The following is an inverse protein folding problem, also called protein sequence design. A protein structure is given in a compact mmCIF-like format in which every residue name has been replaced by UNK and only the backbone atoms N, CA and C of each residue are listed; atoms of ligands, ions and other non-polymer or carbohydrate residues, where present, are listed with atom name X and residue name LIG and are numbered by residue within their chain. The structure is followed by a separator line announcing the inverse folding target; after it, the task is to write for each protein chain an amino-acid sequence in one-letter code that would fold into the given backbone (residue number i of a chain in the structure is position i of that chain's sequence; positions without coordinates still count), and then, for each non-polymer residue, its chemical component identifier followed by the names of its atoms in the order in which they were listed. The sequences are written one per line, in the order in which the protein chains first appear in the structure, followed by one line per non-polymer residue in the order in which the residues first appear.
data_IF_246818252107
#
_entry.id   IF_246818252107
#
_cell.length_a   1.000
_cell.length_b   1.000
_cell.length_c   1.000
_cell.angle_alpha   90.00
_cell.angle_beta   90.00
_cell.angle_gamma   90.00
#
_symmetry.space_group_name_H-M   'P 1'
#
loop_
_entity.id
_entity.type
_entity.pdbx_description
1 polymer ?
#
# COMPACT_ATOMS: atom_id res chain seq x y z
N UNK A 1 18.45 -57.30 -23.37
CA UNK A 1 18.12 -56.75 -22.04
C UNK A 1 18.84 -55.70 -21.06
N UNK A 2 19.26 -54.66 -21.31
CA UNK A 2 20.15 -53.92 -20.45
C UNK A 2 19.36 -52.93 -20.12
N UNK A 3 19.68 -52.33 -18.12
CA UNK A 3 19.01 -51.69 -17.86
C UNK A 3 19.11 -49.99 -18.41
N UNK A 4 18.23 -49.19 -18.45
CA UNK A 4 18.08 -48.01 -18.68
C UNK A 4 17.84 -46.98 -17.03
N UNK A 5 18.01 -47.01 -16.02
CA UNK A 5 17.89 -46.29 -15.03
C UNK A 5 18.62 -45.37 -14.81
N UNK A 6 18.41 -44.34 -15.92
CA UNK A 6 19.19 -42.96 -15.58
C UNK A 6 18.91 -41.83 -15.46
N UNK A 7 18.49 -41.44 -14.42
CA UNK A 7 18.42 -39.45 -13.82
C UNK A 7 17.51 -38.64 -14.58
N UNK A 8 16.56 -38.77 -13.49
CA UNK A 8 15.83 -37.67 -13.43
C UNK A 8 16.66 -36.67 -11.99
N UNK A 9 16.44 -36.01 -11.54
CA UNK A 9 17.34 -34.84 -11.11
C UNK A 9 18.55 -34.39 -11.45
N UNK A 10 18.72 -33.25 -11.62
CA UNK A 10 19.11 -32.24 -10.70
C UNK A 10 18.29 -30.66 -11.56
N UNK A 11 16.80 -30.77 -10.63
CA UNK A 11 16.29 -29.26 -10.67
C UNK A 11 15.55 -29.51 -9.46
N UNK A 12 16.32 -29.89 -8.06
CA UNK A 12 15.88 -29.83 -6.80
C UNK A 12 16.54 -28.40 -5.81
N UNK A 13 17.26 -28.03 -6.13
CA UNK A 13 18.11 -26.51 -5.47
C UNK A 13 18.08 -25.55 -5.77
N UNK A 14 17.21 -24.90 -6.89
CA UNK A 14 17.56 -23.50 -7.47
C UNK A 14 16.29 -22.59 -6.65
N UNK A 15 15.37 -23.38 -5.66
CA UNK A 15 13.60 -22.67 -5.12
C UNK A 15 14.02 -22.76 -3.38
N UNK A 16 15.09 -22.02 -2.48
CA UNK A 16 15.39 -21.95 -1.34
C UNK A 16 15.82 -20.73 -0.66
N UNK A 17 15.72 -19.55 -1.51
CA UNK A 17 16.00 -18.04 -1.22
C UNK A 17 15.37 -16.86 -1.23
N UNK A 18 14.65 -16.90 -2.32
CA UNK A 18 13.31 -15.61 -2.39
C UNK A 18 12.48 -15.23 -0.64
N UNK A 19 13.03 -15.95 -0.05
CA UNK A 19 12.15 -15.33 1.26
C UNK A 19 12.17 -14.02 1.68
N UNK A 20 12.14 -12.52 1.21
CA UNK A 20 11.76 -11.49 1.39
C UNK A 20 10.93 -11.61 2.78
N UNK A 21 11.00 -11.43 3.65
CA UNK A 21 9.72 -11.15 4.46
C UNK A 21 9.75 -9.82 4.82
N UNK A 22 8.05 -10.23 4.54
CA UNK A 22 7.63 -8.71 4.37
C UNK A 22 7.27 -8.20 5.51
N UNK A 23 7.66 -7.03 6.56
CA UNK A 23 7.24 -6.84 7.28
C UNK A 23 5.60 -6.19 7.61
N UNK A 24 5.36 -7.43 8.29
CA UNK A 24 3.66 -6.81 8.48
C UNK A 24 3.28 -5.65 9.37
N UNK A 25 3.11 -4.98 8.25
CA UNK A 25 2.63 -3.15 8.77
C UNK A 25 1.13 -3.23 9.52
N UNK A 26 0.76 -4.73 10.50
CA UNK A 26 -0.71 -4.92 10.35
C UNK A 26 -0.93 -4.16 12.18
N UNK A 27 0.35 -3.99 12.88
CA UNK A 27 0.15 -3.65 13.86
C UNK A 27 0.72 -2.65 14.56
N UNK A 28 1.39 -1.65 13.32
CA UNK A 28 1.61 -0.64 13.49
C UNK A 28 0.95 0.72 13.85
N UNK A 29 0.92 0.88 15.33
CA UNK A 29 -0.17 2.27 16.00
C UNK A 29 0.43 3.57 14.59
N UNK A 30 -0.78 4.26 14.33
CA UNK A 30 -0.61 5.21 13.41
C UNK A 30 -0.09 6.47 14.15
N UNK A 31 0.51 7.03 13.16
CA UNK A 31 1.35 8.21 13.90
C UNK A 31 1.11 8.93 15.04
N UNK A 32 1.81 9.83 15.85
CA UNK A 32 0.88 10.71 16.44
C UNK A 32 0.91 11.98 15.98
N UNK A 33 0.81 12.30 14.81
CA UNK A 33 0.35 13.29 14.27
C UNK A 33 -0.81 13.14 13.23
N UNK A 34 -1.33 11.66 12.84
CA UNK A 34 -2.60 10.84 11.92
C UNK A 34 -3.71 11.28 12.01
N UNK A 35 -4.32 12.06 11.18
CA UNK A 35 -5.52 12.58 11.41
C UNK A 35 -6.19 12.11 9.99
N UNK A 36 -7.63 11.62 10.47
CA UNK A 36 -8.15 10.88 9.81
C UNK A 36 -8.92 11.35 8.71
N UNK A 37 -8.07 11.23 7.63
CA UNK A 37 -9.01 11.75 6.08
C UNK A 37 -9.80 11.01 5.53
N UNK A 38 -9.94 9.84 5.45
CA UNK A 38 -11.33 8.99 5.34
C UNK A 38 -12.34 9.09 6.17
N UNK A 39 -13.29 10.07 5.87
CA UNK A 39 -14.30 10.48 6.57
C UNK A 39 -15.22 10.81 5.81
N UNK A 40 -16.73 10.59 5.63
CA UNK A 40 -18.23 11.14 5.18
C UNK A 40 -18.10 12.68 4.54
N UNK A 41 -17.97 13.36 5.74
CA UNK A 41 -17.01 14.98 5.84
C UNK A 41 -16.50 15.16 5.09
N UNK A 42 -15.46 15.14 4.47
CA UNK A 42 -13.93 15.49 4.07
C UNK A 42 -14.69 14.87 2.47
N UNK A 43 -15.31 13.49 1.85
CA UNK A 43 -15.20 12.91 0.79
C UNK A 43 -16.46 13.17 0.37
N UNK A 44 -17.66 13.85 0.90
CA UNK A 44 -18.69 14.59 0.84
C UNK A 44 -18.57 15.52 -0.32
N UNK A 45 -19.16 15.51 -1.35
CA UNK A 45 -19.76 17.18 -1.82
C UNK A 45 -21.32 17.36 -2.41
N UNK A 46 -21.29 18.66 -2.79
CA UNK A 46 -22.51 19.04 -3.23
C UNK A 46 -22.98 18.13 -4.38
N UNK A 47 -22.04 17.47 -5.36
CA UNK A 47 -22.31 16.75 -6.35
C UNK A 47 -22.48 15.21 -5.99
N UNK A 48 -22.36 14.30 -4.87
CA UNK A 48 -21.91 13.32 -4.09
C UNK A 48 -22.84 12.85 -3.17
N UNK A 49 -22.85 11.99 -2.86
CA UNK A 49 -23.48 10.96 -1.36
C UNK A 49 -22.41 10.10 -1.35
N UNK A 50 -22.23 10.37 0.02
CA UNK A 50 -21.14 9.20 0.74
C UNK A 50 -21.98 8.91 2.01
N UNK A 51 -21.68 7.53 1.91
CA UNK A 51 -21.76 7.11 3.21
C UNK A 51 -20.77 6.16 3.96
N UNK A 52 -21.20 5.72 5.23
CA UNK A 52 -20.08 5.23 6.04
C UNK A 52 -20.27 4.00 6.31
N UNK A 53 -19.38 2.96 6.14
CA UNK A 53 -19.58 1.13 6.38
C UNK A 53 -18.51 0.84 6.91
N UNK A 54 -19.16 -0.08 8.28
CA UNK A 54 -17.80 -0.49 8.82
C UNK A 54 -17.79 -1.80 8.75
N UNK A 55 -16.45 -2.08 8.07
CA UNK A 55 -15.69 -3.74 7.89
C UNK A 55 -14.76 -4.09 9.11
N UNK A 56 -14.80 -5.48 8.87
CA UNK A 56 -13.75 -6.32 9.99
C UNK A 56 -12.97 -7.53 8.77
N UNK A 57 -12.06 -7.34 9.87
CA UNK A 57 -11.16 -8.86 9.04
C UNK A 57 -11.90 -10.33 9.10
N UNK A 58 -13.01 -10.52 9.33
CA UNK A 58 -14.09 -11.67 9.40
C UNK A 58 -14.92 -11.35 8.36
N UNK A 59 -15.36 -10.32 8.00
CA UNK A 59 -16.36 -10.09 6.94
C UNK A 59 -15.83 -8.83 6.03
N UNK A 60 -14.64 -8.54 5.15
CA UNK A 60 -13.62 -7.66 5.00
C UNK A 60 -14.94 -6.95 3.46
N UNK A 61 -15.54 -8.12 2.95
CA UNK A 61 -16.60 -7.41 1.93
C UNK A 61 -17.92 -6.74 1.95
N UNK A 62 -18.23 -7.32 3.45
CA UNK A 62 -19.39 -6.55 3.79
C UNK A 62 -19.74 -5.30 3.24
N UNK A 63 -19.11 -4.19 3.46
CA UNK A 63 -19.22 -2.82 2.50
C UNK A 63 -19.32 -2.99 1.62
N UNK A 64 -18.27 -3.69 0.55
CA UNK A 64 -18.76 -3.69 -1.16
C UNK A 64 -20.21 -4.50 -1.58
N UNK A 65 -20.66 -5.40 -0.51
CA UNK A 65 -21.64 -6.57 -1.22
C UNK A 65 -23.09 -5.64 -0.58
N UNK A 66 -22.94 -4.89 0.05
CA UNK A 66 -24.08 -3.90 0.57
C UNK A 66 -24.13 -2.66 -0.43
N UNK A 67 -23.17 -1.92 -0.70
CA UNK A 67 -23.12 -0.60 -1.52
C UNK A 67 -22.94 -0.86 -2.83
N UNK A 68 -22.00 -2.05 -3.63
CA UNK A 68 -21.93 -1.93 -5.08
C UNK A 68 -23.42 -2.06 -5.56
N UNK A 69 -24.28 -2.71 -5.05
CA UNK A 69 -25.27 -2.83 -5.99
C UNK A 69 -26.01 -1.61 -6.34
N UNK A 70 -25.71 -0.41 -5.14
CA UNK A 70 -26.74 0.92 -5.49
C UNK A 70 -25.96 2.05 -5.93
N UNK A 71 -25.30 1.67 -6.51
CA UNK A 71 -23.83 2.28 -7.48
C UNK A 71 -23.37 3.13 -6.94
N UNK A 72 -22.91 2.50 -5.69
CA UNK A 72 -21.83 3.36 -4.62
C UNK A 72 -20.43 2.93 -5.15
N UNK A 73 -19.10 3.65 -5.20
CA UNK A 73 -18.30 3.39 -5.50
C UNK A 73 -16.98 3.52 -3.74
N UNK A 74 -16.25 2.35 -3.91
CA UNK A 74 -15.20 2.78 -2.91
C UNK A 74 -13.94 3.46 -2.79
N UNK A 75 -14.08 5.18 -1.92
CA UNK A 75 -13.18 6.25 -2.17
C UNK A 75 -12.18 6.07 -1.08
N UNK A 76 -12.35 5.46 0.05
CA UNK A 76 -11.06 5.24 0.80
C UNK A 76 -11.51 4.15 2.33
N UNK A 77 -10.66 4.01 2.42
CA UNK A 77 -9.99 3.22 4.02
C UNK A 77 -9.68 3.60 5.41
N UNK A 78 -10.47 3.90 6.15
CA UNK A 78 -10.07 4.52 7.52
C UNK A 78 -8.77 3.74 7.85
N UNK A 79 -8.06 4.22 8.80
CA UNK A 79 -6.93 3.19 9.40
C UNK A 79 -7.72 2.24 10.82
N UNK A 80 -7.31 1.08 10.07
CA UNK A 80 -7.91 -0.26 11.21
C UNK A 80 -7.07 -1.27 10.58
N UNK A 81 -6.78 -2.28 11.54
CA UNK A 81 -6.32 -3.79 11.35
C UNK A 81 -7.16 -4.52 11.57
N UNK A 82 -7.97 -5.11 12.35
CA UNK A 82 -9.14 -5.92 13.31
C UNK A 82 -10.89 -5.35 11.70
N UNK A 83 -10.24 -3.61 12.68
CA UNK A 83 -11.89 -3.26 12.42
C UNK A 83 -11.61 -1.99 11.78
N UNK A 84 -12.09 -1.44 10.79
CA UNK A 84 -11.93 -0.21 10.31
C UNK A 84 -13.41 0.14 8.83
N UNK A 85 -13.22 1.24 9.10
CA UNK A 85 -14.39 1.98 8.58
C UNK A 85 -13.75 2.36 6.86
N UNK A 86 -15.14 2.47 5.66
CA UNK A 86 -14.84 2.40 4.43
C UNK A 86 -15.83 3.46 4.17
N UNK A 87 -15.32 4.56 3.13
CA UNK A 87 -16.64 5.60 2.40
C UNK A 87 -16.74 5.17 1.32
N UNK A 88 -18.19 5.13 0.95
CA UNK A 88 -18.30 4.83 0.19
C UNK A 88 -19.20 6.09 -0.39
N UNK A 89 -18.92 6.21 -1.92
CA UNK A 89 -19.57 7.81 -2.45
C UNK A 89 -19.97 7.30 -4.01
N UNK A 90 -21.22 7.54 -4.44
CA UNK A 90 -21.56 8.21 -5.82
C UNK A 90 -21.91 9.45 -6.31
N UNK A 91 -21.55 9.94 -7.44
CA UNK A 91 -22.70 10.89 -7.90
C UNK A 91 -24.67 11.34 -8.03
N UNK A 92 -24.23 12.59 -7.68
CA UNK A 92 -25.55 12.61 -7.25
C UNK A 92 -26.40 12.82 -9.08
N UNK A 93 -27.62 12.40 -9.29
CA UNK A 93 -27.75 13.21 -10.27
C UNK A 93 -28.01 14.86 -10.09
N UNK A 94 -27.23 15.44 -11.13
CA UNK A 94 -27.48 16.86 -10.99
C UNK A 94 -28.63 16.78 -11.84
N UNK A 95 -29.89 17.73 -10.84
CA UNK A 95 -30.86 17.99 -11.86
C UNK A 95 -30.69 19.16 -12.59
N UNK A 96 -30.43 18.62 -13.95
CA UNK A 96 -30.15 19.59 -15.08
C UNK A 96 -30.80 21.07 -15.31
N UNK A 97 -31.95 21.16 -14.45
CA UNK A 97 -32.53 22.53 -14.67
C UNK A 97 -31.68 24.04 -13.81
N UNK A 98 -30.59 22.79 -13.18
CA UNK A 98 -29.68 24.35 -12.15
C UNK A 98 -28.56 24.29 -12.82
N UNK A 99 -28.11 24.53 -14.49
CA UNK A 99 -27.31 24.89 -15.39
C UNK A 99 -27.72 26.12 -16.22
N UNK A 100 -27.48 26.95 -15.14
CA UNK A 100 -27.12 28.48 -15.47
C UNK A 100 -26.41 29.15 -14.52
N UNK A 101 -25.59 30.07 -14.11
CA UNK A 101 -25.26 30.88 -13.11
C UNK A 101 -24.86 30.57 -12.29
N UNK A 102 -23.36 30.46 -12.88
CA UNK A 102 -22.19 30.70 -11.82
C UNK A 102 -21.48 30.44 -12.08
N UNK A 103 -20.92 31.08 -13.03
CA UNK A 103 -19.54 31.52 -13.73
C UNK A 103 -18.46 32.17 -12.60
N UNK A 104 -17.43 31.84 -12.09
CA UNK A 104 -16.48 32.73 -12.39
C UNK A 104 -16.50 33.91 -10.95
N UNK A 105 -16.54 33.69 -10.29
CA UNK A 105 -15.63 34.54 -9.46
C UNK A 105 -14.06 34.07 -8.87
N UNK A 106 -13.40 34.11 -8.87
CA UNK A 106 -11.93 33.55 -9.05
C UNK A 106 -11.20 34.50 -7.55
N UNK A 107 -11.01 34.89 -6.39
CA UNK A 107 -10.30 35.13 -5.42
C UNK A 107 -8.58 34.75 -5.51
N UNK A 108 -7.63 35.83 -5.79
CA UNK A 108 -6.80 35.96 -5.55
C UNK A 108 -6.18 34.88 -4.07
N UNK A 109 -4.91 34.09 -4.25
CA UNK A 109 -4.59 33.67 -3.22
C UNK A 109 -3.25 35.10 -2.76
N UNK A 110 -2.36 35.66 -1.29
CA UNK A 110 -2.19 34.10 -0.45
C UNK A 110 -2.20 35.18 1.24
N UNK A 111 -1.72 34.41 1.83
CA UNK A 111 -0.25 34.55 2.04
C UNK A 111 0.33 33.13 2.24
N UNK A 112 1.81 33.10 2.20
CA UNK A 112 2.65 31.93 2.75
C UNK A 112 2.70 32.02 4.58
N UNK A 113 1.86 30.98 5.02
CA UNK A 113 2.60 30.60 6.67
C UNK A 113 3.67 29.74 6.85
N UNK A 114 4.39 30.22 7.85
CA UNK A 114 5.97 30.03 7.80
C UNK A 114 6.43 28.86 8.45
N UNK A 115 7.24 27.78 7.70
CA UNK A 115 7.70 26.72 8.36
C UNK A 115 8.49 26.96 9.71
N UNK A 116 8.25 26.45 10.60
CA UNK A 116 8.78 26.18 12.16
C UNK A 116 9.14 24.49 11.84
N UNK A 117 10.35 24.95 11.96
CA UNK A 117 11.54 23.54 11.33
C UNK A 117 11.92 22.99 12.82
N UNK A 118 11.15 21.56 13.20
CA UNK A 118 11.40 20.85 13.79
C UNK A 118 12.50 19.22 13.03
N UNK A 119 14.23 20.52 13.23
CA UNK A 119 15.28 19.41 12.87
C UNK A 119 15.05 18.21 13.16
N UNK A 120 14.22 17.29 13.36
CA UNK A 120 14.46 16.07 13.41
C UNK A 120 15.63 15.50 12.90
N UNK A 121 17.00 15.27 13.28
CA UNK A 121 18.21 14.52 12.40
C UNK A 121 17.65 13.52 11.99
N UNK A 122 17.55 13.00 10.98
CA UNK A 122 17.69 11.55 10.18
C UNK A 122 18.83 11.48 10.60
N UNK A 123 19.12 10.33 11.32
CA UNK A 123 20.02 9.32 11.68
C UNK A 123 20.11 8.27 10.72
N UNK A 124 20.85 8.54 9.49
CA UNK A 124 20.47 7.61 8.44
C UNK A 124 21.82 6.59 8.59
N UNK A 125 20.92 5.33 9.00
CA UNK A 125 21.81 4.13 9.05
C UNK A 125 22.48 3.63 7.73
N UNK A 126 23.93 3.89 7.90
CA UNK A 126 25.00 3.95 6.82
C UNK A 126 24.99 2.39 6.29
N UNK A 127 24.46 1.92 4.93
CA UNK A 127 24.45 1.10 4.82
C UNK A 127 25.32 0.53 3.82
N UNK A 128 26.45 1.51 4.03
CA UNK A 128 27.65 0.83 3.27
C UNK A 128 28.65 -0.09 3.39
N UNK A 129 28.59 -0.88 4.33
CA UNK A 129 29.73 -1.66 4.53
C UNK A 129 28.78 -3.14 4.49
N UNK A 130 27.66 -3.36 4.65
CA UNK A 130 27.20 -5.30 4.91
C UNK A 130 27.05 -5.33 3.06
N UNK A 131 27.08 -5.10 2.45
CA UNK A 131 26.87 -5.50 1.07
C UNK A 131 27.88 -6.34 0.15
N UNK A 132 29.13 -5.52 1.00
CA UNK A 132 30.66 -6.53 0.39
C UNK A 132 31.30 -7.49 0.92
N UNK A 133 30.35 -7.67 2.00
CA UNK A 133 30.89 -9.38 3.03
C UNK A 133 29.92 -10.48 1.87
N UNK A 134 29.05 -10.12 1.85
CA UNK A 134 28.07 -11.17 0.83
C UNK A 134 28.50 -11.46 -0.49
N UNK A 135 29.04 -10.70 -1.21
CA UNK A 135 29.36 -10.50 -2.44
C UNK A 135 30.85 -11.03 -2.51
N UNK A 136 31.73 -10.93 -1.63
CA UNK A 136 33.05 -11.72 -1.40
C UNK A 136 32.94 -13.49 -0.78
N UNK A 137 31.93 -13.72 -0.26
CA UNK A 137 31.76 -15.01 -0.13
C UNK A 137 30.44 -15.64 -1.30
N UNK A 138 30.53 -15.02 -2.11
CA UNK A 138 29.78 -15.87 -3.10
C UNK A 138 30.59 -16.01 -4.51
N UNK A 139 31.63 -15.12 -4.88
CA UNK A 139 33.16 -15.38 -5.28
C UNK A 139 34.06 -16.15 -4.59
N UNK A 140 34.11 -16.63 -3.65
CA UNK A 140 35.13 -17.38 -2.82
C UNK A 140 33.86 -18.94 -2.98
N UNK A 141 32.88 -19.26 -3.00
CA UNK A 141 32.23 -20.43 -3.25
C UNK A 141 31.85 -20.91 -4.67
N UNK A 142 32.35 -19.87 -5.82
CA UNK A 142 32.52 -20.22 -7.09
C UNK A 142 33.74 -20.82 -7.56
N UNK A 143 34.58 -19.89 -6.74
CA UNK A 143 36.23 -20.79 -7.24
C UNK A 143 36.27 -21.84 -6.40
N UNK A 144 35.88 -22.05 -5.14
CA UNK A 144 35.83 -23.59 -4.86
C UNK A 144 35.40 -24.71 -5.65
N UNK A 145 34.22 -24.35 -5.90
CA UNK A 145 33.38 -25.44 -7.08
C UNK A 145 33.90 -25.36 -8.49
N UNK A 146 34.67 -24.20 -8.99
CA UNK A 146 35.49 -24.82 -9.90
C UNK A 146 36.71 -25.58 -10.01
N UNK A 147 37.42 -25.29 -8.85
CA UNK A 147 38.73 -25.95 -8.65
C UNK A 147 38.42 -27.58 -8.13
N UNK A 148 37.25 -27.86 -8.01
CA UNK A 148 36.81 -29.25 -7.52
C UNK A 148 36.47 -29.79 -9.08
N UNK A 149 36.27 -29.21 -10.04
CA UNK A 149 35.78 -30.32 -11.08
C UNK A 149 36.85 -29.91 -12.14
N UNK A 150 38.15 -30.01 -12.21
CA UNK A 150 39.09 -29.90 -12.53
C UNK A 150 40.09 -30.94 -12.70
#
# INVERSE_FOLDING_TARGET
MRTFVRSLFPFAGLLSLIGISSVAFADVAPPPDYEETCTVALQGSATRDCVSCAASYQEPDICATTHATDGYANVCRAWGGSFWDEVWCKDKPVDADVVATTSEERPATPPKEEEKGCSVAMNRPSFGAQSLLLGAMMLLGLLWVGRRRG
#
